data_IF_649908131754
#
_entry.id   IF_649908131754
#
_cell.length_a   1.000
_cell.length_b   1.000
_cell.length_c   1.000
_cell.angle_alpha   90.00
_cell.angle_beta   90.00
_cell.angle_gamma   90.00
#
_symmetry.space_group_name_H-M   'P 1'
#
loop_
_entity.id
_entity.type
_entity.pdbx_description
1 polymer ?
#
# COMPACT_ATOMS: atom_id res chain seq x y z
N UNK A 1 29.36 -2.32 3.19
CA UNK A 1 28.42 -3.36 3.04
C UNK A 1 29.62 -4.17 1.96
N UNK A 2 29.94 -5.82 2.69
CA UNK A 2 31.24 -6.23 1.73
C UNK A 2 30.50 -6.55 0.34
N UNK A 3 29.14 -7.33 0.68
CA UNK A 3 28.66 -7.39 -0.66
C UNK A 3 27.62 -6.25 -1.88
N UNK A 4 28.46 -5.04 -1.29
CA UNK A 4 27.59 -3.94 -2.20
C UNK A 4 28.19 -3.85 -3.54
N UNK A 5 28.04 -3.94 -4.80
CA UNK A 5 29.11 -2.94 -5.89
C UNK A 5 29.96 -2.53 -5.43
N UNK A 6 31.04 -2.42 -6.35
CA UNK A 6 32.63 -1.43 -5.94
C UNK A 6 32.18 0.04 -6.31
N UNK A 7 30.82 0.38 -7.18
CA UNK A 7 30.79 1.59 -7.47
C UNK A 7 29.53 2.20 -6.47
N UNK A 8 28.83 1.70 -5.43
CA UNK A 8 28.04 1.82 -4.09
C UNK A 8 29.09 1.97 -2.96
N UNK A 9 30.23 1.56 -2.98
CA UNK A 9 31.43 1.84 -2.04
C UNK A 9 31.79 2.90 -2.01
N UNK A 10 31.76 4.03 -2.84
CA UNK A 10 32.67 4.87 -3.09
C UNK A 10 31.94 6.31 -2.75
N UNK A 11 30.47 5.97 -2.69
CA UNK A 11 30.10 7.04 -1.57
C UNK A 11 29.83 6.99 0.14
N UNK A 12 31.07 6.72 0.42
CA UNK A 12 30.88 6.98 2.30
C UNK A 12 30.34 8.25 2.68
N UNK A 13 29.18 7.91 3.30
CA UNK A 13 29.00 8.91 4.27
C UNK A 13 30.27 9.50 5.55
N UNK A 14 30.24 10.99 5.41
CA UNK A 14 31.47 10.94 6.64
C UNK A 14 30.79 10.87 8.19
N UNK A 15 31.20 9.92 8.85
CA UNK A 15 30.60 9.59 10.22
C UNK A 15 30.99 7.87 10.39
N UNK A 16 30.39 7.58 11.86
CA UNK A 16 30.86 6.63 12.23
C UNK A 16 30.41 5.16 11.11
N UNK A 17 31.46 4.44 10.78
CA UNK A 17 30.39 2.81 10.84
C UNK A 17 29.10 2.28 11.71
N UNK A 18 28.50 1.41 11.17
CA UNK A 18 27.98 0.66 12.25
C UNK A 18 28.69 -0.31 13.04
N UNK A 19 29.26 -0.81 12.36
CA UNK A 19 30.00 -1.39 13.52
C UNK A 19 30.68 -1.12 14.65
N UNK A 20 31.40 0.18 14.18
CA UNK A 20 32.00 0.95 15.22
C UNK A 20 30.82 1.96 15.79
N UNK A 21 29.63 1.88 15.97
CA UNK A 21 28.84 2.09 16.94
C UNK A 21 28.23 1.27 17.71
N UNK A 22 27.90 0.30 16.88
CA UNK A 22 27.64 -1.37 18.06
C UNK A 22 28.94 -1.62 19.37
N UNK A 23 30.25 -0.93 18.66
CA UNK A 23 31.55 -1.08 19.76
C UNK A 23 31.55 -0.41 20.97
N UNK A 24 30.78 0.85 20.67
CA UNK A 24 30.39 1.67 21.25
C UNK A 24 28.98 1.66 22.14
N UNK A 25 28.72 0.37 22.17
CA UNK A 25 27.36 0.07 23.17
C UNK A 25 27.80 -0.78 23.83
N UNK A 26 26.95 0.06 25.06
CA UNK A 26 26.79 -0.87 26.38
C UNK A 26 25.97 -2.15 26.53
N UNK A 27 26.56 -3.10 26.32
CA UNK A 27 25.56 -4.28 26.38
C UNK A 27 24.69 -4.28 27.62
N UNK A 28 25.33 -3.80 29.23
CA UNK A 28 24.41 -3.56 30.09
C UNK A 28 23.50 -2.65 30.31
N UNK A 29 23.09 -2.19 29.39
CA UNK A 29 22.54 -0.62 29.31
C UNK A 29 21.04 -0.68 29.32
N UNK A 30 20.39 -0.64 30.62
CA UNK A 30 18.93 -0.66 31.49
C UNK A 30 18.36 0.55 30.61
N UNK A 31 17.38 -0.40 29.84
CA UNK A 31 16.39 0.29 28.95
C UNK A 31 14.89 1.02 30.12
N UNK A 32 15.31 2.15 29.93
CA UNK A 32 14.61 3.13 30.62
C UNK A 32 12.77 2.88 30.35
N UNK A 33 11.54 2.48 30.89
CA UNK A 33 10.23 2.67 30.07
C UNK A 33 9.94 3.82 29.84
N UNK A 34 9.30 4.42 29.04
CA UNK A 34 8.73 5.69 28.44
C UNK A 34 7.82 6.01 29.71
N UNK A 35 8.34 7.28 30.25
CA UNK A 35 7.97 7.81 31.21
C UNK A 35 5.92 8.72 31.07
N UNK A 36 6.01 8.31 29.48
CA UNK A 36 4.47 8.79 29.09
C UNK A 36 4.87 8.16 27.27
N UNK A 37 3.30 7.16 27.61
CA UNK A 37 3.44 6.16 26.66
C UNK A 37 2.49 7.19 25.33
N UNK A 38 2.75 8.45 24.99
CA UNK A 38 2.72 9.64 24.32
C UNK A 38 3.69 10.14 23.82
N UNK A 39 5.16 10.26 24.62
CA UNK A 39 5.94 10.35 23.95
C UNK A 39 6.41 10.32 22.48
N UNK A 40 7.24 10.25 21.86
CA UNK A 40 7.65 9.88 20.02
C UNK A 40 8.62 9.01 20.15
N UNK A 41 8.67 7.80 19.52
CA UNK A 41 9.20 6.42 19.09
C UNK A 41 9.77 6.60 18.20
N UNK A 42 9.43 7.17 17.03
CA UNK A 42 9.83 7.32 15.50
C UNK A 42 9.75 8.63 14.65
N UNK A 43 10.32 8.78 13.88
CA UNK A 43 9.95 9.65 12.60
C UNK A 43 9.43 8.68 11.41
N UNK A 44 8.81 9.09 10.44
CA UNK A 44 8.60 8.42 9.59
C UNK A 44 7.98 9.98 8.34
N UNK A 45 9.27 9.54 7.04
CA UNK A 45 8.87 10.61 6.01
C UNK A 45 8.08 9.90 5.08
N UNK A 46 6.52 10.91 4.76
CA UNK A 46 5.90 10.44 3.65
C UNK A 46 6.90 11.31 2.33
N UNK A 47 6.57 10.76 0.95
CA UNK A 47 7.29 10.79 0.09
C UNK A 47 6.78 12.51 -0.55
N UNK A 48 5.68 12.53 0.46
CA UNK A 48 5.02 14.22 -0.02
C UNK A 48 4.14 14.37 -1.59
N UNK A 49 3.22 14.20 -1.52
CA UNK A 49 2.63 14.49 -2.64
C UNK A 49 2.45 15.45 -3.25
N UNK A 50 2.68 16.81 -2.42
CA UNK A 50 2.82 18.11 -2.66
C UNK A 50 4.03 18.59 -3.07
N UNK A 51 4.78 17.61 -3.05
CA UNK A 51 6.25 17.53 -3.16
C UNK A 51 7.41 18.24 -2.22
N UNK A 52 6.73 18.66 -0.65
CA UNK A 52 7.64 18.43 -0.12
C UNK A 52 7.00 17.22 0.98
N UNK A 53 8.56 16.17 1.29
CA UNK A 53 8.15 15.39 2.67
C UNK A 53 7.92 15.58 3.98
N UNK A 54 7.08 15.12 4.60
CA UNK A 54 6.69 15.63 5.97
C UNK A 54 6.49 14.82 6.57
N UNK A 55 7.28 15.12 7.99
CA UNK A 55 7.97 14.00 8.88
C UNK A 55 6.78 13.45 10.24
N UNK A 56 6.16 12.07 10.14
CA UNK A 56 5.63 11.45 10.24
C UNK A 56 6.04 11.63 11.89
N UNK A 57 5.17 11.87 12.78
CA UNK A 57 5.69 11.54 14.07
C UNK A 57 4.54 10.36 14.98
N UNK A 58 5.28 8.88 15.39
CA UNK A 58 4.93 8.19 15.85
C UNK A 58 4.99 7.98 17.40
N UNK A 59 3.90 7.74 18.53
CA UNK A 59 3.85 7.65 19.59
C UNK A 59 3.93 6.09 20.19
N UNK A 60 4.83 5.65 21.28
CA UNK A 60 4.96 5.03 22.02
C UNK A 60 3.71 3.64 22.22
N UNK A 61 2.28 4.18 22.53
CA UNK A 61 0.99 3.99 22.81
C UNK A 61 0.46 3.29 21.06
N UNK A 62 0.72 3.91 19.92
CA UNK A 62 0.47 3.74 18.55
C UNK A 62 0.64 2.31 18.14
N UNK A 63 2.14 2.77 18.08
CA UNK A 63 3.19 1.88 17.78
C UNK A 63 2.60 0.42 18.51
N UNK A 64 2.57 -0.03 19.48
CA UNK A 64 2.47 -1.28 20.84
C UNK A 64 0.85 -1.71 20.27
N UNK A 65 -0.19 -1.02 19.99
CA UNK A 65 -1.53 -0.92 19.93
C UNK A 65 -1.80 -1.64 18.57
N UNK A 66 -1.11 -1.04 17.18
CA UNK A 66 -0.92 -1.48 15.79
C UNK A 66 -0.31 -2.43 15.91
N UNK A 67 1.22 -3.28 17.00
CA UNK A 67 1.73 -4.21 16.50
C UNK A 67 1.07 -5.36 17.48
N UNK A 68 0.03 -5.20 18.87
CA UNK A 68 -0.99 -6.03 19.23
C UNK A 68 -2.07 -6.40 17.92
N UNK A 69 -2.55 -5.28 17.01
CA UNK A 69 -3.32 -5.38 15.90
C UNK A 69 -2.73 -6.41 15.02
N UNK A 70 -1.92 -5.68 14.46
CA UNK A 70 -0.90 -6.96 13.27
C UNK A 70 -1.39 -8.43 13.71
N UNK A 71 -1.10 -8.79 15.02
CA UNK A 71 -1.06 -10.38 15.45
C UNK A 71 -2.17 -10.78 15.07
N UNK A 72 -3.21 -9.79 15.54
CA UNK A 72 -4.67 -10.54 15.73
C UNK A 72 -5.23 -10.50 14.21
N UNK A 73 -4.75 -9.31 13.49
CA UNK A 73 -5.41 -9.21 11.89
C UNK A 73 -4.76 -10.28 10.54
N UNK A 74 -3.33 -10.37 10.95
CA UNK A 74 -2.93 -11.30 10.52
C UNK A 74 -3.17 -12.72 10.86
N UNK A 75 -3.52 -13.12 11.79
CA UNK A 75 -3.82 -14.51 12.80
C UNK A 75 -2.54 -15.06 13.01
N UNK A 76 -1.66 -14.13 13.23
CA UNK A 76 0.15 -14.75 13.35
C UNK A 76 0.29 -15.69 15.12
N UNK A 77 0.21 -16.96 14.81
CA UNK A 77 0.98 -17.33 16.19
C UNK A 77 1.56 -17.03 17.01
N UNK A 78 1.98 -17.68 17.55
CA UNK A 78 3.68 -18.18 18.75
C UNK A 78 4.59 -17.62 17.79
N UNK A 79 5.61 -17.25 17.71
CA UNK A 79 6.84 -18.05 17.33
C UNK A 79 6.97 -18.17 15.77
N UNK A 80 6.53 -16.94 15.21
CA UNK A 80 6.31 -16.82 13.76
C UNK A 80 7.43 -16.53 13.30
N UNK A 81 7.85 -17.11 12.20
CA UNK A 81 9.05 -16.83 11.09
C UNK A 81 8.43 -15.78 10.36
N UNK A 82 9.01 -14.57 10.68
CA UNK A 82 8.77 -13.45 9.10
C UNK A 82 9.80 -13.38 8.35
N UNK A 83 9.43 -13.28 6.69
CA UNK A 83 10.33 -13.15 5.64
C UNK A 83 10.06 -11.01 5.71
N UNK A 84 11.42 -11.17 5.29
CA UNK A 84 11.31 -9.13 5.18
C UNK A 84 11.47 -8.57 3.91
N UNK A 85 9.83 -8.56 3.00
CA UNK A 85 10.00 -8.30 1.72
C UNK A 85 9.91 -7.07 1.87
N UNK A 86 8.81 -6.43 2.76
CA UNK A 86 9.00 -5.11 2.86
C UNK A 86 9.76 -4.42 3.72
N UNK A 87 10.31 -2.94 2.89
CA UNK A 87 11.59 -2.40 3.55
C UNK A 87 10.85 -2.05 5.07
N UNK A 88 11.97 -2.16 6.12
CA UNK A 88 11.71 -1.49 7.27
C UNK A 88 11.62 -0.49 7.65
N UNK A 89 12.23 0.03 6.97
CA UNK A 89 11.83 1.91 7.03
C UNK A 89 10.08 2.56 6.53
N UNK A 90 9.98 1.56 6.07
CA UNK A 90 8.60 2.25 5.47
C UNK A 90 7.37 2.07 6.16
N UNK A 91 6.93 2.86 6.88
CA UNK A 91 6.00 3.16 8.13
C UNK A 91 6.85 2.17 9.27
N UNK A 92 7.79 2.52 9.57
CA UNK A 92 8.34 1.64 10.18
C UNK A 92 8.34 -0.27 10.15
N UNK A 93 8.31 -0.68 8.75
CA UNK A 93 7.97 -2.12 8.75
C UNK A 93 6.56 -2.42 9.39
N UNK A 94 5.50 -1.57 9.01
CA UNK A 94 4.45 -1.32 9.10
C UNK A 94 4.25 -2.35 10.81
N UNK A 95 4.91 -1.79 11.71
CA UNK A 95 4.99 -2.49 13.09
C UNK A 95 5.12 -3.41 13.05
N UNK A 96 5.27 -4.29 11.77
CA UNK A 96 6.13 -5.67 12.07
C UNK A 96 7.76 -6.12 13.06
N UNK A 97 8.49 -5.56 13.35
CA UNK A 97 9.81 -5.32 14.33
C UNK A 97 9.06 -5.32 15.55
N UNK A 98 8.10 -4.35 16.27
CA UNK A 98 7.63 -4.63 17.48
C UNK A 98 6.34 -6.30 17.06
N UNK A 99 6.11 -6.01 16.39
CA UNK A 99 4.33 -6.92 16.26
C UNK A 99 5.36 -9.06 16.49
N UNK A 100 6.45 -9.05 15.66
CA UNK A 100 7.03 -10.19 14.94
C UNK A 100 7.95 -10.72 16.88
N UNK A 101 8.39 -9.29 17.70
CA UNK A 101 9.08 -9.76 19.00
C UNK A 101 7.74 -10.11 19.91
N UNK A 102 6.96 -9.01 19.98
CA UNK A 102 5.94 -9.35 20.58
C UNK A 102 5.53 -10.80 21.10
N UNK A 103 5.30 -11.76 19.89
CA UNK A 103 5.37 -12.90 19.77
C UNK A 103 6.12 -14.10 19.94
N UNK A 104 7.51 -13.55 20.14
CA UNK A 104 8.58 -13.80 19.79
C UNK A 104 8.98 -14.27 18.58
N UNK A 105 8.59 -14.22 17.81
CA UNK A 105 8.75 -14.57 16.59
C UNK A 105 10.43 -14.87 16.00
N UNK A 106 10.83 -14.99 14.80
CA UNK A 106 12.26 -15.22 14.21
C UNK A 106 11.94 -14.05 12.98
N UNK A 107 12.75 -13.29 12.95
CA UNK A 107 13.12 -12.23 11.90
C UNK A 107 13.77 -12.85 10.68
N UNK A 108 13.43 -12.98 9.55
CA UNK A 108 14.27 -13.46 8.18
C UNK A 108 14.70 -12.40 7.54
N UNK A 109 15.84 -11.86 7.20
CA UNK A 109 16.62 -10.62 7.18
C UNK A 109 16.68 -11.13 5.59
N UNK A 110 16.29 -10.16 4.04
CA UNK A 110 16.50 -10.75 3.00
C UNK A 110 17.07 -9.09 2.46
N UNK A 111 18.32 -9.02 1.66
CA UNK A 111 18.83 -7.89 1.46
C UNK A 111 18.29 -6.91 -0.12
N UNK A 112 17.49 -7.99 -1.10
CA UNK A 112 17.11 -7.98 -2.01
C UNK A 112 15.94 -8.69 -2.46
N UNK A 113 14.26 -8.36 -2.61
CA UNK A 113 13.41 -9.22 -3.58
C UNK A 113 13.62 -9.54 -4.75
N UNK A 114 13.85 -11.21 -4.61
CA UNK A 114 14.75 -11.73 -5.93
C UNK A 114 13.91 -13.30 -5.17
N UNK A 115 12.53 -13.63 -6.58
CA UNK A 115 12.09 -15.03 -6.48
C UNK A 115 12.95 -16.03 -5.73
N UNK A 116 13.79 -16.38 -6.74
CA UNK A 116 14.73 -17.79 -6.35
C UNK A 116 15.20 -17.56 -4.59
N UNK A 117 15.43 -16.26 -4.40
CA UNK A 117 15.96 -15.61 -2.81
C UNK A 117 14.61 -16.42 -2.33
N UNK A 118 13.53 -15.68 -2.15
CA UNK A 118 12.43 -15.54 -1.20
C UNK A 118 12.10 -17.03 -1.26
N UNK A 119 11.83 -17.77 -2.25
CA UNK A 119 11.21 -19.06 -2.60
C UNK A 119 12.43 -20.21 -1.33
N UNK A 120 13.67 -19.89 -1.79
CA UNK A 120 14.77 -20.59 -0.88
C UNK A 120 14.66 -20.24 0.74
N UNK A 121 14.62 -18.75 0.56
CA UNK A 121 14.60 -18.87 2.43
C UNK A 121 13.38 -18.78 2.70
N UNK A 122 11.79 -19.07 2.35
CA UNK A 122 10.66 -19.69 2.54
C UNK A 122 10.66 -20.87 3.20
N UNK A 123 11.52 -21.79 2.58
CA UNK A 123 11.82 -23.51 2.48
C UNK A 123 12.23 -23.57 3.73
N UNK A 124 14.10 -22.71 3.83
CA UNK A 124 14.83 -22.92 4.80
C UNK A 124 14.81 -22.95 5.78
N UNK A 125 13.48 -21.57 6.02
CA UNK A 125 13.72 -21.25 7.40
C UNK A 125 12.04 -21.71 8.27
N UNK A 126 10.72 -22.32 6.77
CA UNK A 126 9.71 -22.45 7.44
C UNK A 126 8.77 -21.04 7.56
N UNK A 127 9.29 -20.73 6.63
CA UNK A 127 8.61 -18.84 7.00
C UNK A 127 7.33 -19.54 6.80
N UNK A 128 6.44 -18.60 8.14
CA UNK A 128 4.74 -18.65 7.54
C UNK A 128 4.09 -17.33 7.41
N UNK A 129 4.86 -16.17 7.77
CA UNK A 129 4.10 -14.67 7.82
C UNK A 129 5.46 -13.74 6.38
N UNK A 130 4.88 -13.12 5.67
CA UNK A 130 5.94 -11.87 5.32
C UNK A 130 4.28 -10.92 4.86
N UNK A 131 4.94 -9.37 4.22
CA UNK A 131 4.04 -8.48 3.72
C UNK A 131 4.81 -7.77 2.29
N UNK A 132 4.06 -7.45 1.73
CA UNK A 132 4.84 -6.77 0.17
C UNK A 132 3.39 -5.89 -0.43
N UNK A 133 4.17 -5.16 -1.56
CA UNK A 133 3.20 -4.66 -2.47
C UNK A 133 2.94 -5.49 -4.07
N UNK A 134 1.81 -5.33 -4.53
CA UNK A 134 1.51 -6.40 -5.67
C UNK A 134 2.78 -6.75 -6.48
N UNK A 135 3.75 -5.99 -6.73
CA UNK A 135 5.16 -6.44 -7.34
C UNK A 135 6.06 -7.73 -6.41
N UNK A 136 5.88 -7.60 -5.41
CA UNK A 136 6.40 -8.82 -4.44
C UNK A 136 6.06 -9.96 -5.16
N UNK A 137 4.55 -10.36 -5.03
CA UNK A 137 3.28 -11.49 -5.42
C UNK A 137 3.82 -11.28 -7.35
N UNK A 138 3.85 -10.83 -7.97
CA UNK A 138 4.02 -10.79 -9.16
C UNK A 138 5.48 -11.50 -9.01
N UNK A 139 6.73 -11.02 -8.39
CA UNK A 139 8.09 -11.67 -8.43
C UNK A 139 7.99 -13.01 -8.21
N UNK A 140 7.25 -13.29 -6.82
CA UNK A 140 7.21 -14.58 -6.97
C UNK A 140 6.32 -15.52 -7.66
N UNK A 141 5.33 -15.34 -8.30
CA UNK A 141 4.25 -15.78 -9.30
C UNK A 141 5.50 -16.06 -10.52
N UNK A 142 6.05 -15.18 -10.59
CA UNK A 142 6.97 -15.18 -12.42
C UNK A 142 8.40 -15.60 -12.25
N UNK A 143 8.99 -16.67 -10.51
CA UNK A 143 9.85 -17.12 -10.69
C UNK A 143 9.80 -18.67 -11.39
N UNK A 144 10.81 -19.22 -11.84
CA UNK A 144 10.96 -20.20 -12.92
C UNK A 144 10.84 -21.33 -12.21
N UNK A 145 9.53 -22.39 -12.30
CA UNK A 145 9.36 -23.49 -11.55
C UNK A 145 10.10 -24.04 -10.83
N UNK A 146 11.40 -24.18 -11.71
CA UNK A 146 12.60 -25.44 -11.25
C UNK A 146 13.28 -24.70 -10.02
N UNK A 147 13.29 -22.70 -9.76
CA UNK A 147 13.60 -22.54 -8.42
C UNK A 147 12.36 -22.07 -7.69
N UNK A 148 10.82 -22.69 -7.48
CA UNK A 148 9.96 -22.61 -6.78
C UNK A 148 10.51 -23.86 -5.44
N UNK A 149 9.87 -24.10 -4.64
CA UNK A 149 9.92 -24.77 -3.22
C UNK A 149 8.81 -24.93 -2.62
N UNK A 150 8.52 -26.09 -2.05
CA UNK A 150 6.78 -26.55 -1.48
C UNK A 150 6.56 -25.89 -0.07
N UNK A 151 6.10 -25.14 -0.07
CA UNK A 151 5.40 -24.34 1.53
C UNK A 151 4.43 -25.60 1.95
N UNK A 152 4.83 -26.37 2.73
CA UNK A 152 3.76 -27.25 3.55
C UNK A 152 3.13 -26.75 4.58
N UNK A 153 3.73 -25.47 5.14
CA UNK A 153 2.88 -24.77 6.00
C UNK A 153 2.04 -23.37 5.78
N UNK A 154 1.68 -23.58 4.50
CA UNK A 154 1.43 -22.64 3.67
C UNK A 154 2.19 -21.25 4.06
N UNK A 155 2.09 -19.41 3.74
CA UNK A 155 2.68 -18.87 4.16
C UNK A 155 1.08 -17.72 4.22
N UNK A 156 1.37 -16.58 4.83
CA UNK A 156 0.67 -15.59 5.30
C UNK A 156 0.83 -14.53 4.67
N UNK A 157 0.52 -14.02 3.43
CA UNK A 157 0.80 -12.53 2.82
C UNK A 157 0.24 -11.66 3.22
N UNK A 158 0.58 -10.66 3.64
CA UNK A 158 -0.12 -9.25 3.99
C UNK A 158 0.05 -8.39 2.58
N UNK A 159 -1.10 -8.24 1.67
CA UNK A 159 -0.85 -7.03 0.42
C UNK A 159 -1.38 -5.50 1.45
N UNK A 160 -0.93 -4.90 0.47
CA UNK A 160 -1.32 -3.40 0.48
C UNK A 160 -0.89 -2.59 -0.73
N UNK A 161 -0.91 -1.07 -0.99
CA UNK A 161 -0.98 -0.65 -2.10
C UNK A 161 -2.17 -0.62 -3.44
N UNK A 162 -1.92 -1.50 -3.41
CA UNK A 162 -3.10 -1.57 -4.63
C UNK A 162 -4.01 -2.83 -4.60
N UNK A 163 -5.24 -3.10 -5.09
CA UNK A 163 -5.82 -4.51 -4.44
C UNK A 163 -5.04 -5.39 -5.60
N UNK A 164 -4.80 -6.52 -5.75
CA UNK A 164 -4.24 -7.74 -6.09
C UNK A 164 -5.29 -7.73 -6.58
N UNK A 165 -5.34 -8.12 -8.76
CA UNK A 165 -5.64 -8.99 -9.79
C UNK A 165 -6.82 -10.62 -9.66
N UNK A 166 -7.76 -10.33 -9.78
CA UNK A 166 -8.31 -11.82 -9.02
C UNK A 166 -7.26 -12.75 -9.45
N UNK A 167 -6.75 -13.39 -10.92
CA UNK A 167 -6.20 -13.70 -11.58
C UNK A 167 -4.58 -14.07 -10.70
N UNK A 168 -4.45 -13.10 -9.90
CA UNK A 168 -2.64 -13.23 -9.31
C UNK A 168 -3.64 -13.67 -8.00
N UNK A 169 -4.60 -13.18 -7.23
CA UNK A 169 -4.65 -14.03 -6.22
C UNK A 169 -5.08 -15.89 -6.07
N UNK A 170 -5.78 -15.84 -7.07
CA UNK A 170 -6.07 -17.25 -7.67
C UNK A 170 -4.36 -17.93 -7.54
N UNK A 171 -3.23 -17.99 -9.01
CA UNK A 171 -1.83 -18.17 -8.61
C UNK A 171 -1.36 -18.06 -6.89
N UNK A 172 -1.66 -17.32 -6.51
CA UNK A 172 -1.15 -17.35 -4.94
C UNK A 172 -1.27 -18.14 -4.10
N UNK A 173 -2.98 -18.93 -4.01
CA UNK A 173 -3.64 -19.49 -3.38
C UNK A 173 -2.85 -20.87 -3.89
N UNK A 174 -2.95 -20.55 -5.13
CA UNK A 174 -2.62 -22.20 -5.76
C UNK A 174 -0.88 -22.57 -5.37
N UNK A 175 -0.04 -21.68 -5.33
CA UNK A 175 1.42 -21.76 -4.59
C UNK A 175 1.57 -21.44 -3.24
N UNK A 176 0.40 -21.95 -2.75
CA UNK A 176 0.68 -22.08 -0.93
C UNK A 176 0.01 -20.60 -0.49
N UNK A 177 -0.10 -19.56 -0.64
CA UNK A 177 -0.02 -18.32 -0.27
C UNK A 177 -1.92 -18.06 0.24
N UNK A 178 -1.83 -17.80 1.37
CA UNK A 178 -2.84 -17.12 1.83
C UNK A 178 -2.89 -15.66 2.24
N UNK A 179 -3.29 -14.99 0.66
CA UNK A 179 -3.52 -12.99 1.00
C UNK A 179 -4.79 -12.65 1.74
N UNK A 180 -3.75 -11.67 2.52
CA UNK A 180 -4.86 -10.73 3.14
C UNK A 180 -4.33 -9.09 2.78
N UNK A 181 -5.35 -8.28 2.04
CA UNK A 181 -5.45 -7.55 1.36
C UNK A 181 -5.64 -6.10 2.60
N UNK A 182 -4.93 -5.26 3.03
CA UNK A 182 -4.67 -4.53 3.67
C UNK A 182 -5.13 -2.85 3.11
N UNK A 183 -5.58 -1.74 3.76
CA UNK A 183 -4.79 -0.61 3.88
C UNK A 183 -5.06 0.41 4.67
N UNK A 184 -3.66 1.26 4.42
CA UNK A 184 -3.39 2.29 5.33
C UNK A 184 -2.44 3.20 4.91
N UNK A 185 -2.04 4.12 5.56
CA UNK A 185 -1.09 4.94 5.71
C UNK A 185 -0.03 5.41 6.32
N UNK A 186 1.05 6.24 6.17
CA UNK A 186 2.14 6.31 7.19
C UNK A 186 1.40 7.13 8.56
N UNK A 187 0.39 7.84 8.32
CA UNK A 187 0.10 8.71 9.68
C UNK A 187 -0.44 8.06 10.53
N UNK A 188 -0.94 6.71 9.86
CA UNK A 188 -1.58 5.80 10.62
C UNK A 188 -0.88 3.99 11.17
N UNK A 189 0.20 4.47 10.87
CA UNK A 189 1.61 3.75 10.93
C UNK A 189 1.60 2.28 10.15
N UNK A 190 0.72 2.16 8.94
CA UNK A 190 0.70 1.06 8.46
C UNK A 190 -0.61 0.51 8.23
N UNK A 191 -1.32 -0.83 8.06
CA UNK A 191 -2.55 -1.19 8.01
C UNK A 191 -3.11 -0.65 9.09
N UNK A 192 -4.82 -0.46 8.77
CA UNK A 192 -5.84 0.50 9.56
C UNK A 192 -7.39 -0.17 8.90
N UNK A 193 -7.69 -0.53 8.03
CA UNK A 193 -8.13 -0.91 7.42
C UNK A 193 -7.62 -2.46 6.61
N UNK A 194 -8.45 -3.59 6.91
CA UNK A 194 -8.68 -5.08 6.55
C UNK A 194 -9.77 -5.38 5.61
N UNK A 195 -9.77 -6.26 4.68
CA UNK A 195 -10.49 -6.65 3.92
C UNK A 195 -10.76 -8.37 4.23
N UNK A 196 -11.62 -8.35 5.30
CA UNK A 196 -11.61 -9.65 6.50
C UNK A 196 -12.88 -10.50 5.40
N UNK A 197 -12.59 -11.49 4.96
CA UNK A 197 -13.00 -12.67 4.34
C UNK A 197 -14.25 -13.24 5.23
N UNK A 198 -15.72 -13.09 4.44
CA UNK A 198 -16.83 -13.98 5.13
C UNK A 198 -16.82 -15.13 4.33
N UNK A 199 -16.93 -15.89 4.79
CA UNK A 199 -17.43 -17.39 4.71
C UNK A 199 -18.51 -17.72 3.69
N UNK A 200 -19.33 -16.55 3.96
CA UNK A 200 -20.40 -16.37 2.87
C UNK A 200 -20.24 -16.44 1.32
N UNK A 201 -18.80 -15.90 1.07
CA UNK A 201 -18.39 -15.55 -0.06
C UNK A 201 -17.95 -16.88 -0.54
N UNK A 202 -17.50 -17.73 -0.02
CA UNK A 202 -17.27 -18.95 -0.57
C UNK A 202 -18.00 -19.15 -1.34
N UNK A 203 -18.94 -19.57 -1.26
CA UNK A 203 -20.59 -20.07 -2.05
C UNK A 203 -20.53 -18.88 -3.64
N UNK A 204 -20.14 -18.33 -3.56
CA UNK A 204 -20.17 -16.89 -4.78
C UNK A 204 -19.34 -17.23 -6.08
N UNK A 205 -19.51 -17.34 -7.22
CA UNK A 205 -18.95 -17.11 -8.18
C UNK A 205 -17.38 -16.68 -8.20
N UNK A 206 -16.56 -16.72 -8.60
CA UNK A 206 -15.24 -16.38 -8.48
C UNK A 206 -14.78 -15.12 -8.79
N UNK A 207 -15.47 -14.53 -9.67
CA UNK A 207 -15.28 -12.94 -10.71
C UNK A 207 -15.92 -12.29 -9.33
N UNK A 208 -16.99 -12.67 -8.80
CA UNK A 208 -17.83 -11.85 -7.71
C UNK A 208 -17.07 -11.75 -6.24
N UNK A 209 -15.99 -12.87 -5.85
CA UNK A 209 -15.20 -12.96 -4.66
C UNK A 209 -14.22 -12.40 -5.08
N UNK A 210 -13.22 -11.79 -6.21
CA UNK A 210 -12.26 -10.97 -6.56
C UNK A 210 -13.02 -9.63 -6.56
N UNK A 211 -14.20 -9.36 -6.97
CA UNK A 211 -14.70 -8.26 -6.72
C UNK A 211 -14.64 -7.95 -5.51
N UNK A 212 -15.00 -8.61 -4.21
CA UNK A 212 -15.40 -8.34 -2.90
C UNK A 212 -14.19 -7.97 -2.26
N UNK A 213 -13.01 -8.72 -2.33
CA UNK A 213 -12.02 -9.03 -2.23
C UNK A 213 -10.67 -7.45 -2.42
N UNK A 214 -11.00 -6.90 -3.90
CA UNK A 214 -10.78 -5.91 -4.45
C UNK A 214 -11.04 -4.17 -3.54
N UNK A 215 -12.19 -4.51 -2.58
CA UNK A 215 -12.72 -3.31 -1.52
C UNK A 215 -11.10 -3.74 -0.34
N UNK A 216 -11.13 -2.49 -0.04
CA UNK A 216 -10.10 -1.91 1.35
C UNK A 216 -10.57 -3.16 2.61
N UNK A 217 -12.02 -3.38 2.05
CA UNK A 217 -12.31 -4.00 3.73
C UNK A 217 -13.27 -2.93 5.20
N UNK A 218 -13.06 -3.36 6.29
CA UNK A 218 -13.42 -2.69 7.67
C UNK A 218 -12.31 -2.05 8.56
N UNK A 219 -12.89 -1.95 9.55
CA UNK A 219 -11.82 -1.28 10.44
C UNK A 219 -10.77 -2.27 10.88
N UNK A 220 -9.45 -1.94 10.92
CA UNK A 220 -8.74 -2.65 11.99
C UNK A 220 -8.50 -2.73 13.73
N UNK A 221 -8.31 -3.69 14.16
CA UNK A 221 -9.41 -3.83 15.66
C UNK A 221 -8.77 -3.26 16.60
N UNK A 222 -7.74 -2.33 15.96
CA UNK A 222 -6.60 -1.20 17.14
C UNK A 222 -7.37 -0.20 16.48
N UNK A 223 -8.00 0.27 15.70
CA UNK A 223 -8.62 2.11 15.10
C UNK A 223 -9.83 1.97 15.74
N UNK A 224 -9.71 2.93 16.23
CA UNK A 224 -10.95 3.73 17.01
C UNK A 224 -12.12 3.39 16.59
N UNK A 225 -11.77 4.40 15.36
CA UNK A 225 -12.66 5.02 14.24
C UNK A 225 -12.57 5.18 12.73
N UNK A 226 -13.57 4.72 11.96
CA UNK A 226 -13.29 4.52 10.20
C UNK A 226 -14.32 5.10 10.20
N UNK A 227 -14.46 5.99 8.65
CA UNK A 227 -15.85 6.47 8.57
C UNK A 227 -15.18 7.35 6.99
N UNK A 228 -16.46 7.11 6.26
CA UNK A 228 -16.42 7.83 4.90
C UNK A 228 -17.19 9.02 5.16
N UNK A 229 -16.83 10.53 4.90
CA UNK A 229 -17.61 11.22 5.26
C UNK A 229 -17.40 12.51 4.13
N UNK A 230 -18.48 13.48 4.09
CA UNK A 230 -18.08 14.49 3.54
C UNK A 230 -17.45 15.35 3.91
N UNK A 231 -16.19 16.05 3.29
CA UNK A 231 -14.80 16.61 3.43
C UNK A 231 -14.93 18.13 4.55
N UNK A 232 -16.33 18.81 3.96
CA UNK A 232 -16.93 20.30 4.35
C UNK A 232 -17.51 20.05 5.70
N UNK A 233 -18.59 19.07 5.64
CA UNK A 233 -19.50 19.01 6.42
C UNK A 233 -19.33 18.01 7.81
N UNK A 234 -18.39 16.96 7.62
CA UNK A 234 -17.85 15.94 8.33
C UNK A 234 -19.18 14.65 8.94
N UNK A 235 -20.46 15.08 7.88
CA UNK A 235 -21.42 14.04 8.00
C UNK A 235 -21.01 12.86 7.24
N UNK A 236 -21.40 11.95 7.70
CA UNK A 236 -21.28 10.45 7.08
C UNK A 236 -21.98 10.07 5.86
N UNK A 237 -21.59 9.51 4.72
CA UNK A 237 -21.95 9.38 3.59
C UNK A 237 -23.06 7.95 3.60
N UNK A 238 -24.18 8.22 3.11
CA UNK A 238 -25.06 6.78 2.88
C UNK A 238 -24.11 5.56 2.58
N UNK A 239 -24.44 4.17 2.96
CA UNK A 239 -23.74 3.15 2.67
C UNK A 239 -24.59 2.48 1.68
N UNK A 240 -24.53 3.65 0.75
CA UNK A 240 -25.02 2.87 -0.54
C UNK A 240 -23.91 2.09 -1.69
N UNK A 241 -22.73 1.87 -1.31
CA UNK A 241 -21.56 1.76 -2.27
C UNK A 241 -21.28 2.58 -3.30
N UNK A 242 -22.21 3.65 -3.38
CA UNK A 242 -21.87 5.05 -4.46
C UNK A 242 -21.60 6.35 -4.09
N UNK A 243 -22.37 6.71 -3.43
CA UNK A 243 -21.98 8.12 -2.68
C UNK A 243 -20.21 8.03 -2.16
N UNK A 244 -19.64 8.98 -2.77
CA UNK A 244 -18.18 9.21 -2.16
C UNK A 244 -18.25 10.28 -1.38
N UNK A 245 -17.27 10.24 -0.63
CA UNK A 245 -16.58 10.67 0.65
C UNK A 245 -15.22 10.54 0.79
N UNK A 246 -14.70 10.92 2.17
CA UNK A 246 -13.44 11.16 2.14
C UNK A 246 -13.02 10.08 3.56
N UNK A 247 -11.78 9.38 3.28
CA UNK A 247 -11.93 8.06 4.28
C UNK A 247 -11.07 9.21 5.32
N UNK A 248 -11.85 9.12 6.56
CA UNK A 248 -11.93 9.44 8.03
C UNK A 248 -11.56 8.60 8.81
N UNK A 249 -10.41 8.48 9.83
CA UNK A 249 -9.70 7.97 10.65
C UNK A 249 -9.51 8.54 12.07
N UNK A 250 -10.05 7.93 13.34
CA UNK A 250 -9.78 8.74 14.57
C UNK A 250 -9.11 7.43 15.75
N UNK A 251 -8.48 7.62 16.81
CA UNK A 251 -7.41 6.53 17.42
C UNK A 251 -6.13 7.15 17.99
N UNK A 252 -6.12 5.60 18.49
CA UNK A 252 -4.78 5.85 19.39
C UNK A 252 -3.87 5.38 18.63
N UNK A 253 -3.86 4.66 17.20
CA UNK A 253 -3.33 3.95 15.83
C UNK A 253 -3.38 5.55 15.26
N UNK A 254 -3.50 6.53 15.33
CA UNK A 254 -3.07 7.44 14.01
C UNK A 254 -2.18 8.26 15.03
N UNK A 255 -0.80 9.06 14.08
CA UNK A 255 0.03 9.42 14.74
C UNK A 255 -0.19 10.93 15.45
N UNK A 256 1.24 11.25 15.84
CA UNK A 256 1.13 12.40 16.97
C UNK A 256 0.49 14.28 16.24
N UNK A 257 1.22 13.96 15.25
CA UNK A 257 1.00 14.83 13.82
C UNK A 257 2.52 14.78 12.88
N UNK A 258 2.88 15.77 12.42
CA UNK A 258 4.10 16.40 11.73
C UNK A 258 4.92 17.16 12.49
N UNK A 259 6.09 17.00 12.46
CA UNK A 259 7.09 17.12 13.12
C UNK A 259 7.46 18.92 12.34
N UNK A 260 7.49 19.76 13.46
CA UNK A 260 8.17 21.14 13.32
C UNK A 260 6.75 22.01 12.04
N UNK A 261 5.31 20.71 12.12
CA UNK A 261 4.73 21.73 11.14
C UNK A 261 3.25 21.54 11.84
N UNK A 262 3.18 22.84 12.78
CA UNK A 262 2.09 22.46 13.36
C UNK A 262 0.43 22.86 12.91
N UNK A 263 0.82 23.92 11.33
CA UNK A 263 -0.20 24.18 10.75
C UNK A 263 -0.72 23.04 9.82
N UNK A 264 -0.05 21.65 8.92
CA UNK A 264 -0.42 21.06 8.51
C UNK A 264 -1.01 19.99 9.57
N UNK A 265 -0.62 19.75 10.23
CA UNK A 265 -1.34 19.04 11.59
C UNK A 265 -2.64 19.33 11.89
N UNK A 266 -2.57 20.51 12.46
CA UNK A 266 -4.27 20.84 12.58
C UNK A 266 -5.46 20.94 11.15
N UNK A 267 -4.68 21.10 10.08
CA UNK A 267 -5.29 20.80 8.53
C UNK A 267 -5.64 19.11 8.41
N UNK A 268 -4.77 18.27 8.97
CA UNK A 268 -5.38 16.77 8.93
C UNK A 268 -5.98 16.36 10.06
N UNK A 269 -6.28 16.86 11.08
CA UNK A 269 -7.00 16.47 12.59
C UNK A 269 -8.75 17.65 12.39
N UNK A 270 -8.74 18.37 11.41
CA UNK A 270 -9.72 19.30 11.74
C UNK A 270 -11.25 18.27 11.97
N UNK A 271 -11.88 18.64 12.50
CA UNK A 271 -13.10 18.14 13.34
C UNK A 271 -13.11 16.62 13.94
N UNK A 272 -11.60 17.11 14.51
CA UNK A 272 -11.51 15.70 15.38
C UNK A 272 -10.99 14.15 14.84
N UNK A 273 -11.11 14.69 13.29
CA UNK A 273 -10.38 13.32 12.30
C UNK A 273 -9.12 13.52 11.90
N UNK A 274 -8.70 12.43 11.42
CA UNK A 274 -7.65 12.63 10.72
C UNK A 274 -8.32 12.32 9.13
N UNK A 275 -7.69 13.09 8.06
CA UNK A 275 -7.99 13.36 6.85
C UNK A 275 -7.06 12.40 6.24
N UNK A 276 -7.78 11.56 5.61
CA UNK A 276 -6.34 10.68 4.40
C UNK A 276 -6.29 11.34 3.33
N UNK A 277 -6.83 12.18 2.83
CA UNK A 277 -7.13 12.50 1.22
C UNK A 277 -7.63 11.56 0.29
N UNK A 278 -7.47 10.56 0.87
CA UNK A 278 -8.48 8.88 0.11
C UNK A 278 -9.61 9.14 0.41
N UNK A 279 -10.19 8.98 -1.15
CA UNK A 279 -12.21 9.11 -1.32
C UNK A 279 -11.86 7.83 -1.78
N UNK A 280 -13.62 7.58 -0.60
CA UNK A 280 -14.18 6.10 -0.89
C UNK A 280 -15.72 5.99 -1.21
N UNK A 281 -16.05 5.14 -1.15
CA UNK A 281 -17.60 4.42 -1.03
C UNK A 281 -17.50 3.05 -0.06
N UNK A 282 -18.83 3.88 0.92
CA UNK A 282 -19.04 2.71 1.71
C UNK A 282 -20.30 1.68 1.72
N UNK A 283 -19.74 0.40 1.77
CA UNK A 283 -20.82 -0.24 1.15
C UNK A 283 -22.14 -0.91 2.32
N UNK A 284 -23.24 -1.28 1.99
CA UNK A 284 -24.36 -1.59 3.03
C UNK A 284 -24.19 -2.82 4.00
N UNK A 285 -22.84 -3.44 3.82
CA UNK A 285 -21.89 -4.17 4.45
C UNK A 285 -21.25 -3.44 5.51
N UNK A 286 -20.56 -2.65 5.56
CA UNK A 286 -20.31 -1.82 6.22
C UNK A 286 -18.36 -1.81 5.53
N UNK A 287 -18.17 -2.10 4.29
CA UNK A 287 -16.54 -2.46 3.68
C UNK A 287 -16.48 -0.74 3.09
N UNK A 288 -15.14 -0.46 3.21
CA UNK A 288 -14.71 0.23 2.80
C UNK A 288 -14.39 -0.09 1.15
N UNK A 289 -14.32 0.64 -0.06
CA UNK A 289 -13.91 0.88 -1.25
C UNK A 289 -13.50 1.85 -1.57
N UNK A 290 -12.03 2.45 -1.70
CA UNK A 290 -11.41 3.52 -2.26
C UNK A 290 -11.85 3.73 -3.45
N UNK A 291 -11.78 5.12 -3.90
CA UNK A 291 -12.11 5.36 -5.73
C UNK A 291 -11.09 5.92 -6.04
N UNK A 292 -10.45 6.62 -5.30
CA UNK A 292 -9.52 7.71 -5.69
C UNK A 292 -8.57 8.58 -4.70
N UNK A 293 -7.53 9.15 -4.91
CA UNK A 293 -7.10 10.37 -4.17
C UNK A 293 -7.66 11.96 -4.46
N UNK A 294 -8.04 12.41 -3.70
CA UNK A 294 -8.91 13.74 -3.79
C UNK A 294 -8.27 14.60 -5.14
N UNK A 295 -6.79 14.46 -4.69
CA UNK A 295 -6.22 15.14 -5.26
C UNK A 295 -5.85 14.20 -7.21
N UNK A 296 -6.23 12.97 -7.16
CA UNK A 296 -6.20 12.28 -8.48
C UNK A 296 -7.46 12.01 -9.09
N UNK A 297 -8.27 12.45 -8.49
CA UNK A 297 -9.66 12.27 -8.97
C UNK A 297 -9.58 14.21 -10.46
N UNK A 298 -10.12 13.37 -11.74
CA UNK A 298 -10.31 14.21 -12.87
C UNK A 298 -11.58 14.66 -12.98
N UNK A 299 -12.00 15.85 -12.90
CA UNK A 299 -13.24 16.41 -13.15
C UNK A 299 -13.24 16.90 -14.36
N UNK A 300 -14.06 16.05 -15.21
CA UNK A 300 -14.41 16.34 -17.07
C UNK A 300 -15.92 16.68 -16.89
N UNK A 301 -16.27 17.86 -17.41
CA UNK A 301 -17.57 18.14 -17.82
C UNK A 301 -18.34 18.51 -16.74
N UNK A 302 -17.64 18.33 -15.30
CA UNK A 302 -18.52 18.37 -14.28
C UNK A 302 -18.79 16.83 -13.43
N UNK A 303 -18.48 15.82 -14.35
CA UNK A 303 -18.20 13.90 -13.99
C UNK A 303 -17.09 14.11 -13.24
N UNK A 304 -17.18 13.06 -11.66
CA UNK A 304 -15.75 12.69 -11.37
C UNK A 304 -15.45 11.49 -12.20
N UNK A 305 -13.91 11.47 -12.64
CA UNK A 305 -13.54 10.11 -13.12
C UNK A 305 -12.91 9.55 -12.25
N UNK A 306 -12.57 8.65 -11.69
CA UNK A 306 -11.44 7.96 -10.74
C UNK A 306 -10.51 7.18 -11.94
N UNK A 307 -9.11 7.72 -11.90
CA UNK A 307 -7.83 7.23 -12.03
C UNK A 307 -7.61 6.28 -12.04
N UNK A 308 -8.39 5.55 -11.02
CA UNK A 308 -7.65 3.91 -10.20
C UNK A 308 -9.25 2.92 -11.45
N UNK A 309 -10.04 3.64 -11.41
CA UNK A 309 -11.16 3.00 -12.12
C UNK A 309 -10.39 2.95 -13.92
N UNK A 310 -10.13 3.97 -14.33
CA UNK A 310 -9.36 4.02 -15.63
C UNK A 310 -7.56 2.83 -15.88
N UNK A 311 -7.10 2.78 -14.86
CA UNK A 311 -6.25 2.24 -15.29
C UNK A 311 -6.29 0.75 -14.34
N UNK A 312 -7.28 0.00 -13.67
CA UNK A 312 -7.53 -1.06 -13.69
C UNK A 312 -8.56 -1.62 -14.79
N UNK A 313 -8.64 -1.04 -15.56
CA UNK A 313 -9.73 -1.65 -16.90
C UNK A 313 -8.14 -1.69 -17.93
N UNK A 314 -7.42 -0.41 -17.95
CA UNK A 314 -6.42 -0.48 -18.80
C UNK A 314 -5.41 -2.16 -18.39
N UNK A 315 -4.98 -2.43 -17.19
CA UNK A 315 -4.40 -3.65 -16.33
C UNK A 315 -5.37 -4.83 -17.12
N UNK A 316 -6.25 -5.01 -17.44
CA UNK A 316 -7.11 -5.88 -17.90
C UNK A 316 -6.43 -6.55 -19.70
N UNK A 317 -5.53 -5.05 -20.19
CA UNK A 317 -5.23 -5.55 -21.28
C UNK A 317 -4.29 -6.13 -21.55
N UNK A 318 -4.18 -7.43 -22.54
CA UNK A 318 -2.90 -8.91 -22.20
C UNK A 318 -1.47 -7.37 -22.66
N UNK A 319 -1.34 -6.83 -23.26
CA UNK A 319 0.01 -6.03 -23.59
C UNK A 319 0.30 -5.37 -22.78
N UNK A 320 -0.50 -4.75 -21.75
CA UNK A 320 -0.19 -3.77 -20.28
C UNK A 320 0.43 -4.12 -19.43
N UNK A 321 1.91 -3.58 -18.87
CA UNK A 321 2.13 -4.34 -18.18
C UNK A 321 2.35 -3.28 -16.74
N UNK A 322 2.13 -1.68 -16.89
CA UNK A 322 1.67 -0.95 -16.05
C UNK A 322 0.99 0.59 -16.54
N UNK A 323 -0.17 0.94 -15.74
CA UNK A 323 -0.72 2.03 -16.25
C UNK A 323 -0.72 3.00 -15.31
N UNK A 324 -0.77 4.66 -15.51
CA UNK A 324 -1.03 5.40 -14.51
C UNK A 324 -1.99 6.54 -15.26
N UNK A 325 -2.77 7.30 -14.44
CA UNK A 325 -3.96 7.49 -15.38
C UNK A 325 -3.54 9.61 -14.27
N UNK A 326 -3.87 10.51 -14.92
CA UNK A 326 -3.79 11.56 -14.72
C UNK A 326 -4.64 12.53 -15.04
N UNK A 327 -5.10 13.74 -14.80
CA UNK A 327 -5.93 14.56 -15.61
C UNK A 327 -4.70 15.68 -16.33
N UNK A 328 -5.47 15.57 -17.50
CA UNK A 328 -4.98 16.36 -18.69
C UNK A 328 -5.91 17.48 -18.41
N UNK A 329 -5.40 19.23 -18.32
CA UNK A 329 -6.31 20.25 -19.07
C UNK A 329 -7.04 19.96 -20.69
N UNK A 330 -8.47 20.25 -20.64
CA UNK A 330 -9.29 20.30 -21.81
C UNK A 330 -10.31 21.68 -21.70
N UNK A 331 -10.00 22.38 -22.86
CA UNK A 331 -10.50 23.64 -23.29
C UNK A 331 -12.15 23.29 -22.81
N UNK A 332 -12.87 22.20 -23.99
CA UNK A 332 -14.16 22.07 -23.28
C UNK A 332 -14.73 21.44 -22.29
N UNK A 333 -14.23 20.71 -21.57
CA UNK A 333 -14.34 19.93 -20.51
C UNK A 333 -13.95 20.02 -19.20
N UNK A 334 -12.71 20.92 -18.95
CA UNK A 334 -11.86 21.33 -18.09
C UNK A 334 -11.03 20.61 -17.37
N UNK A 335 -11.18 19.23 -17.91
CA UNK A 335 -10.60 18.04 -17.67
C UNK A 335 -10.27 16.80 -18.40
N UNK A 336 -9.54 15.77 -19.11
CA UNK A 336 -9.71 14.69 -19.69
C UNK A 336 -8.88 13.89 -18.91
N UNK A 337 -9.21 12.10 -18.80
CA UNK A 337 -8.17 11.14 -19.01
C UNK A 337 -6.79 11.89 -19.58
N UNK A 338 -5.81 11.66 -19.24
CA UNK A 338 -4.06 11.03 -19.79
C UNK A 338 -3.88 9.52 -19.16
N UNK A 339 -3.59 8.51 -19.85
CA UNK A 339 -3.05 7.35 -19.68
C UNK A 339 -1.73 6.92 -19.93
N UNK A 340 -1.03 6.95 -18.96
CA UNK A 340 0.60 7.02 -19.48
C UNK A 340 0.73 4.95 -19.21
N UNK A 341 1.44 4.47 -20.24
CA UNK A 341 1.29 2.53 -20.25
C UNK A 341 2.44 2.17 -20.83
N UNK A 342 3.02 1.43 -19.61
CA UNK A 342 4.39 0.69 -20.15
C UNK A 342 3.58 -0.55 -20.37
N UNK A 343 4.21 -1.12 -21.58
CA UNK A 343 4.08 -2.44 -22.10
C UNK A 343 4.62 -3.64 -21.56
N UNK A 344 3.93 -4.60 -21.36
CA UNK A 344 5.17 -5.92 -21.61
C UNK A 344 5.96 -6.72 -22.30
N UNK A 345 7.23 -6.51 -21.90
CA UNK A 345 8.48 -7.29 -22.98
C UNK A 345 7.58 -8.02 -24.29
N UNK A 346 8.15 -7.49 -25.11
CA UNK A 346 7.80 -7.97 -26.43
C UNK A 346 6.47 -8.22 -26.65
N UNK A 347 5.31 -7.21 -26.02
CA UNK A 347 4.12 -6.98 -26.27
C UNK A 347 4.08 -5.42 -27.30
N UNK A 348 2.80 -5.47 -28.29
CA UNK A 348 2.96 -4.26 -28.62
C UNK A 348 1.53 -4.02 -28.80
N UNK A 349 0.70 -2.64 -28.73
CA UNK A 349 -0.93 -2.16 -28.49
C UNK A 349 -0.69 -0.56 -29.34
N UNK A 350 -1.26 0.22 -29.83
CA UNK A 350 -1.87 1.49 -30.11
C UNK A 350 -2.18 1.88 -29.29
N UNK A 351 -1.91 2.98 -29.49
CA UNK A 351 -3.32 4.17 -28.60
C UNK A 351 -4.56 4.27 -29.16
N UNK A 352 -4.93 4.34 -30.18
CA UNK A 352 -6.30 3.67 -30.60
C UNK A 352 -6.95 1.86 -29.99
N UNK A 353 -6.22 1.00 -30.15
CA UNK A 353 -6.41 0.53 -29.35
C UNK A 353 -6.84 0.35 -28.03
N UNK A 354 -6.06 0.44 -27.17
CA UNK A 354 -5.93 0.93 -25.54
C UNK A 354 -7.73 1.66 -25.41
N UNK A 355 -7.51 2.83 -25.79
CA UNK A 355 -8.92 3.64 -26.13
C UNK A 355 -9.63 2.55 -26.35
N UNK A 356 -9.89 2.09 -27.76
CA UNK A 356 -11.17 1.01 -27.79
C UNK A 356 -11.08 0.14 -26.77
N UNK A 357 -10.64 -0.69 -26.40
CA UNK A 357 -10.66 -1.38 -25.22
C UNK A 357 -10.97 -1.07 -24.02
N UNK A 358 -10.94 0.70 -23.63
CA UNK A 358 -11.43 1.22 -22.11
C UNK A 358 -13.15 1.55 -22.80
N UNK A 359 -13.27 1.97 -23.62
CA UNK A 359 -14.60 2.47 -24.27
C UNK A 359 -15.84 0.64 -23.92
N UNK A 360 -15.02 -0.16 -24.35
CA UNK A 360 -15.78 -1.79 -24.35
C UNK A 360 -16.07 -1.83 -22.82
N UNK A 361 -15.51 -0.91 -22.12
CA UNK A 361 -15.50 -1.78 -19.87
C UNK A 361 -16.26 0.06 -19.64
N UNK A 362 -15.70 1.14 -19.76
CA UNK A 362 -16.61 2.42 -19.36
C UNK A 362 -17.35 3.19 -20.14
N UNK A 363 -18.10 4.02 -19.12
CA UNK A 363 -18.64 5.07 -19.88
C UNK A 363 -17.53 6.00 -20.48
N UNK A 364 -18.44 6.53 -21.52
CA UNK A 364 -17.66 7.18 -22.95
C UNK A 364 -16.74 8.49 -22.25
N UNK A 365 -16.99 9.16 -21.32
CA UNK A 365 -16.52 10.22 -20.46
C UNK A 365 -15.50 10.28 -19.78
N UNK A 366 -14.99 8.59 -19.11
CA UNK A 366 -14.15 8.36 -18.32
C UNK A 366 -12.70 7.59 -19.49
N UNK A 367 -13.33 7.20 -20.83
CA UNK A 367 -12.11 6.84 -21.21
C UNK A 367 -11.41 7.90 -21.82
N UNK A 368 -9.81 7.41 -21.43
CA UNK A 368 -8.42 8.19 -21.82
C UNK A 368 -9.19 8.88 -23.02
N UNK A 369 -8.27 10.39 -23.28
CA UNK A 369 -8.69 11.09 -24.61
C UNK A 369 -6.96 10.74 -25.33
N UNK A 370 -6.13 10.58 -24.06
CA UNK A 370 -4.66 10.57 -24.91
C UNK A 370 -3.80 9.61 -24.10
N UNK A 371 -3.14 8.19 -24.94
CA UNK A 371 -2.16 7.53 -23.82
C UNK A 371 -0.73 7.80 -24.92
N UNK A 372 0.24 7.49 -23.85
CA UNK A 372 1.38 7.50 -23.79
C UNK A 372 2.73 6.90 -23.58
N UNK A 373 3.10 6.34 -23.95
CA UNK A 373 3.86 5.12 -23.99
C UNK A 373 5.00 5.43 -23.64
N UNK A 374 5.38 5.04 -22.50
CA UNK A 374 6.77 5.82 -21.39
C UNK A 374 6.56 4.51 -20.44
N UNK A 375 8.30 4.56 -19.71
CA UNK A 375 8.60 4.15 -18.18
C UNK A 375 7.99 4.68 -17.37
N UNK A 376 6.98 4.23 -16.81
CA UNK A 376 6.39 4.86 -15.68
C UNK A 376 7.06 4.86 -14.11
N UNK A 377 7.05 6.27 -14.08
CA UNK A 377 7.97 6.93 -12.68
C UNK A 377 7.49 6.20 -11.75
N UNK A 378 8.31 5.44 -10.59
CA UNK A 378 8.18 4.64 -9.70
C UNK A 378 8.93 5.24 -8.03
N UNK A 379 8.49 5.40 -7.16
CA UNK A 379 9.48 5.52 -5.63
C UNK A 379 10.41 4.09 -5.57
N UNK A 380 11.19 3.94 -4.83
CA UNK A 380 12.03 3.16 -4.32
C UNK A 380 11.14 1.94 -3.60
N UNK A 381 9.65 2.19 -3.21
CA UNK A 381 8.88 1.56 -2.50
C UNK A 381 8.10 0.61 -3.65
N UNK A 382 7.94 1.08 -4.75
CA UNK A 382 7.24 0.75 -6.64
C UNK A 382 5.97 1.67 -6.37
N UNK A 383 5.64 2.76 -6.23
CA UNK A 383 4.61 3.45 -5.63
C UNK A 383 4.77 4.47 -7.15
N UNK A 384 3.87 4.28 -7.92
CA UNK A 384 3.62 5.47 -9.23
C UNK A 384 3.82 6.68 -9.06
N UNK A 385 4.83 7.65 -9.22
CA UNK A 385 4.97 9.28 -8.87
C UNK A 385 3.87 9.55 -10.17
N UNK A 386 2.68 9.70 -9.88
CA UNK A 386 1.58 10.52 -10.55
C UNK A 386 1.62 12.11 -10.50
N UNK A 387 2.79 12.68 -9.83
CA UNK A 387 3.52 14.32 -9.85
C UNK A 387 4.05 14.26 -10.95
N UNK A 388 4.34 13.32 -10.99
CA UNK A 388 5.72 13.37 -12.46
C UNK A 388 5.35 13.40 -13.40
N UNK A 389 3.89 12.96 -13.79
CA UNK A 389 3.33 12.64 -15.24
C UNK A 389 2.54 13.66 -15.56
N UNK A 390 2.01 14.54 -13.88
CA UNK A 390 1.42 15.52 -14.22
C UNK A 390 1.79 16.92 -15.28
N UNK A 391 3.52 16.92 -14.74
CA UNK A 391 3.98 17.49 -15.36
C UNK A 391 4.60 17.67 -16.87
N UNK A 392 4.46 16.69 -17.45
CA UNK A 392 4.48 16.42 -19.06
C UNK A 392 3.13 16.27 -19.58
N UNK A 393 1.57 16.46 -18.86
CA UNK A 393 0.41 16.67 -19.64
C UNK A 393 -0.03 18.46 -19.37
N UNK A 394 0.47 19.04 -19.97
CA UNK A 394 0.36 20.37 -20.24
C UNK A 394 0.19 21.52 -21.43
#
# INVERSE_FOLDING_TARGET
DPEAPAAARTNTLDGLSYGALLEEGDPGFAWPMPRDEWDAITLNYTSGTTGRPKGVVYHHRGAHLLAVGNVLSSGMGRQPVYLWTLPMFHCNGWCFPWTVCAVAGTHVCLRAVRGATMWGLMAEHGVTHMCGAPVVMATLLDTPEAEQRPLPQGVQFVVAGAPPPEAVLARMKAAGFAVLHVYGLTEVYGPAVVNEWNAAWDALPAPEQARLMARQGVRYLALEGLDVRDPETLAPVPADGATMGEVMMRGNVVMKGYLKDPEATAKAFAGGWFHTGDLAVRHPDGYVQLKDRSKDIIISGGENISSIEVEDTLYKHPAVALAAVVAKPDNRWGEVPCAFVELKPGAAATEAELIAFTREHLAGFKCPKQVVFTEVPRTSTGKIQKHVLRGQVR
#
